data_IF_961605643507
#
_entry.id   IF_961605643507
#
_cell.length_a   1.000
_cell.length_b   1.000
_cell.length_c   1.000
_cell.angle_alpha   90.00
_cell.angle_beta   90.00
_cell.angle_gamma   90.00
#
_symmetry.space_group_name_H-M   'P 1'
#
loop_
_entity.id
_entity.type
_entity.pdbx_description
1 polymer ?
#
# COMPACT_ATOMS: atom_id res chain seq x y z
N UNK A 1 71.42 -41.26 32.48
CA UNK A 1 71.62 -39.67 32.27
C UNK A 1 70.59 -39.38 31.24
N UNK A 2 70.54 -40.07 30.12
CA UNK A 2 70.18 -39.60 28.47
C UNK A 2 68.37 -40.60 28.69
N UNK A 3 67.69 -41.53 29.69
CA UNK A 3 66.57 -41.46 29.83
C UNK A 3 65.30 -40.22 30.38
N UNK A 4 66.54 -39.29 31.71
CA UNK A 4 65.80 -38.41 32.05
C UNK A 4 65.34 -37.53 30.90
N UNK A 5 66.25 -36.96 30.18
CA UNK A 5 66.53 -35.96 28.64
C UNK A 5 65.35 -35.86 27.88
N UNK A 6 65.09 -37.62 27.37
CA UNK A 6 64.23 -37.83 26.38
C UNK A 6 62.66 -38.02 26.94
N UNK A 7 62.88 -38.21 28.42
CA UNK A 7 61.68 -37.80 29.24
C UNK A 7 60.64 -36.51 28.98
N UNK A 8 61.89 -35.75 29.32
CA UNK A 8 61.66 -34.19 30.13
C UNK A 8 61.13 -33.41 28.37
N UNK A 9 61.79 -33.96 27.07
CA UNK A 9 61.61 -33.39 25.87
C UNK A 9 59.86 -34.72 25.05
N UNK A 10 59.63 -35.22 25.67
CA UNK A 10 58.20 -35.67 25.26
C UNK A 10 56.97 -34.78 26.08
N UNK A 11 57.15 -34.53 27.50
CA UNK A 11 56.60 -34.00 28.10
C UNK A 11 56.55 -32.70 27.63
N UNK A 12 57.37 -32.34 27.34
CA UNK A 12 57.35 -30.77 26.32
C UNK A 12 56.53 -30.62 25.12
N UNK A 13 56.30 -31.69 24.35
CA UNK A 13 56.06 -31.60 23.10
C UNK A 13 54.07 -31.72 23.33
N UNK A 14 53.88 -32.56 24.66
CA UNK A 14 52.61 -32.90 24.98
C UNK A 14 51.65 -31.46 25.49
N UNK A 15 52.65 -30.43 26.03
CA UNK A 15 52.23 -29.36 26.56
C UNK A 15 51.79 -28.36 25.38
N UNK A 16 52.72 -28.75 24.08
CA UNK A 16 52.44 -27.76 23.21
C UNK A 16 51.21 -27.94 21.93
N UNK A 17 50.75 -28.81 22.02
CA UNK A 17 49.49 -29.14 21.28
C UNK A 17 48.49 -29.07 21.71
N UNK A 18 48.29 -29.31 23.39
CA UNK A 18 46.79 -28.73 24.01
C UNK A 18 46.44 -27.30 23.57
N UNK A 19 47.48 -26.37 23.62
CA UNK A 19 47.46 -24.98 23.72
C UNK A 19 46.79 -24.46 22.40
N UNK A 20 46.82 -25.02 20.85
CA UNK A 20 46.64 -24.52 19.83
C UNK A 20 45.25 -25.83 19.36
N UNK A 21 44.75 -26.47 20.13
CA UNK A 21 43.09 -26.38 19.68
C UNK A 21 42.21 -26.00 20.69
N UNK A 22 42.85 -25.53 21.63
CA UNK A 22 41.71 -24.22 21.99
C UNK A 22 41.57 -22.87 21.61
N UNK A 23 42.90 -22.45 20.94
CA UNK A 23 42.95 -21.07 20.36
C UNK A 23 41.64 -21.17 19.17
N UNK A 24 42.21 -22.23 18.24
CA UNK A 24 41.17 -22.46 16.84
C UNK A 24 39.57 -22.58 17.72
N UNK A 25 39.48 -23.33 18.58
CA UNK A 25 37.89 -23.66 19.39
C UNK A 25 37.29 -21.72 19.34
N UNK A 26 37.86 -20.55 19.98
CA UNK A 26 37.84 -20.19 20.00
C UNK A 26 37.77 -18.74 18.75
N UNK A 27 37.88 -19.14 17.99
CA UNK A 27 38.24 -18.08 16.82
C UNK A 27 36.88 -18.24 16.29
N UNK A 28 36.58 -19.32 15.78
CA UNK A 28 35.78 -20.35 14.84
C UNK A 28 34.24 -19.34 15.64
N UNK A 29 34.43 -19.29 17.20
CA UNK A 29 33.08 -18.69 17.62
C UNK A 29 32.64 -17.15 17.38
N UNK A 30 33.59 -16.69 17.23
CA UNK A 30 34.17 -15.11 16.68
C UNK A 30 33.44 -14.86 15.65
N UNK A 31 33.47 -15.97 14.62
CA UNK A 31 33.83 -15.63 12.84
C UNK A 31 31.90 -15.80 12.96
N UNK A 32 31.70 -16.80 13.50
CA UNK A 32 30.18 -16.94 13.70
C UNK A 32 29.11 -15.74 13.45
N UNK A 33 29.26 -15.16 14.86
CA UNK A 33 29.02 -14.09 15.52
C UNK A 33 28.90 -12.71 14.32
N UNK A 34 29.75 -12.16 13.84
CA UNK A 34 29.90 -11.55 12.84
C UNK A 34 29.62 -11.72 11.70
N UNK A 35 28.43 -13.05 11.19
CA UNK A 35 27.70 -13.05 9.79
C UNK A 35 26.67 -13.12 9.92
N UNK A 36 26.05 -12.89 11.43
CA UNK A 36 24.64 -12.93 11.74
C UNK A 36 24.36 -11.47 11.42
N UNK A 37 24.83 -10.84 11.80
CA UNK A 37 24.90 -8.89 12.03
C UNK A 37 24.71 -8.44 10.72
N UNK A 38 24.82 -9.21 9.87
CA UNK A 38 25.14 -8.25 8.12
C UNK A 38 23.99 -8.87 7.69
N UNK A 39 23.39 -10.08 8.24
CA UNK A 39 21.85 -10.35 7.08
C UNK A 39 20.66 -9.98 8.08
N UNK A 40 20.82 -8.74 8.97
CA UNK A 40 19.26 -8.25 9.59
C UNK A 40 19.21 -7.11 9.18
N UNK A 41 20.30 -6.26 8.48
CA UNK A 41 20.06 -4.88 8.20
C UNK A 41 19.76 -4.32 6.55
N UNK A 42 19.50 -5.79 5.60
CA UNK A 42 19.26 -5.73 4.70
C UNK A 42 17.39 -5.80 4.63
N UNK A 43 16.81 -6.00 5.77
CA UNK A 43 15.53 -6.90 5.31
C UNK A 43 14.39 -5.50 6.57
N UNK A 44 15.03 -4.27 6.87
CA UNK A 44 14.10 -3.39 7.12
C UNK A 44 14.00 -2.45 6.33
N UNK A 45 14.27 -2.46 4.89
CA UNK A 45 14.50 -0.87 4.19
C UNK A 45 13.42 -1.10 2.73
N UNK A 46 12.46 -2.68 3.06
CA UNK A 46 11.37 -2.32 2.09
C UNK A 46 10.09 -2.53 2.81
N UNK A 47 10.11 -2.74 3.81
CA UNK A 47 8.00 -2.77 4.21
C UNK A 47 7.67 -1.14 4.37
N UNK A 48 7.23 -0.94 4.05
CA UNK A 48 6.25 0.19 4.24
C UNK A 48 6.81 1.29 3.30
N UNK A 49 6.60 2.08 2.30
CA UNK A 49 4.76 3.00 2.43
C UNK A 49 3.51 2.67 1.22
N UNK A 50 3.57 1.71 0.54
CA UNK A 50 2.56 1.43 -0.12
C UNK A 50 1.34 1.20 0.41
N UNK A 51 0.88 0.80 1.41
CA UNK A 51 -0.43 0.83 1.77
C UNK A 51 -0.75 2.22 2.45
N UNK A 52 0.39 3.32 2.77
CA UNK A 52 -0.53 4.33 3.14
C UNK A 52 -1.03 5.45 1.80
N UNK A 53 -0.79 5.01 0.57
CA UNK A 53 -1.16 5.79 -0.46
C UNK A 53 -2.61 5.30 -1.04
N UNK A 54 -3.56 4.86 -0.44
CA UNK A 54 -4.66 4.37 -0.71
C UNK A 54 -5.80 4.26 0.55
N UNK A 55 -5.86 5.07 1.92
CA UNK A 55 -7.08 5.17 2.75
C UNK A 55 -7.45 6.05 2.01
N UNK A 56 -8.60 6.09 1.10
CA UNK A 56 -9.73 7.31 0.77
C UNK A 56 -10.28 7.73 2.03
N UNK A 57 -10.82 6.72 2.98
CA UNK A 57 -11.20 7.27 4.19
C UNK A 57 -9.98 8.25 4.90
N UNK A 58 -9.26 8.11 5.00
CA UNK A 58 -8.21 8.97 5.91
C UNK A 58 -8.09 10.48 4.76
N UNK A 59 -8.24 10.21 3.64
CA UNK A 59 -8.21 11.40 2.51
C UNK A 59 -9.85 12.02 3.14
N UNK A 60 -10.85 11.39 3.12
CA UNK A 60 -11.84 12.03 3.27
C UNK A 60 -11.73 12.70 4.35
N UNK A 61 -11.43 12.25 5.72
CA UNK A 61 -11.39 12.96 7.03
C UNK A 61 -10.66 14.03 6.79
N UNK A 62 -9.31 14.13 6.41
CA UNK A 62 -8.48 15.45 5.67
C UNK A 62 -9.18 16.25 5.43
N UNK A 63 -10.13 15.75 4.81
CA UNK A 63 -11.24 17.30 3.37
C UNK A 63 -12.37 17.51 4.24
N UNK A 64 -12.12 17.55 5.81
CA UNK A 64 -13.38 17.94 6.52
C UNK A 64 -13.81 19.26 6.91
N UNK A 65 -12.19 19.55 7.35
CA UNK A 65 -11.62 21.02 7.41
C UNK A 65 -11.19 21.53 6.68
N UNK A 66 -11.16 21.62 5.78
CA UNK A 66 -11.18 22.57 4.36
C UNK A 66 -12.38 22.31 3.80
N UNK A 67 -13.27 21.54 3.82
CA UNK A 67 -14.34 21.86 3.19
C UNK A 67 -15.33 22.77 4.75
N UNK A 68 -15.19 22.45 5.28
CA UNK A 68 -15.86 23.95 6.68
C UNK A 68 -15.32 24.81 6.41
N UNK A 69 -14.24 25.18 6.17
CA UNK A 69 -13.60 26.94 5.79
C UNK A 69 -14.21 26.85 4.85
N UNK A 70 -13.96 26.05 3.35
CA UNK A 70 -14.31 26.73 2.19
C UNK A 70 -16.03 27.23 2.39
N UNK A 71 -16.45 26.35 2.84
CA UNK A 71 -18.29 26.90 2.92
C UNK A 71 -18.28 28.11 4.22
N UNK A 72 -17.41 28.11 4.81
CA UNK A 72 -17.47 29.48 5.88
C UNK A 72 -17.24 30.64 5.16
N UNK A 73 -15.90 30.74 4.70
CA UNK A 73 -15.43 31.37 3.71
C UNK A 73 -16.05 31.84 2.42
N UNK A 74 -16.92 31.06 1.79
CA UNK A 74 -17.97 31.45 1.08
C UNK A 74 -19.45 32.46 1.43
N UNK A 75 -19.72 31.59 2.54
CA UNK A 75 -20.91 32.60 2.76
C UNK A 75 -20.60 33.91 3.68
N UNK A 76 -19.39 33.98 4.42
CA UNK A 76 -18.57 35.09 4.93
C UNK A 76 -18.57 36.51 3.61
N UNK A 77 -18.03 36.06 2.38
CA UNK A 77 -17.60 36.80 1.44
C UNK A 77 -19.33 37.04 0.50
N UNK A 78 -20.05 36.06 1.06
CA UNK A 78 -21.67 36.46 0.20
C UNK A 78 -22.03 37.34 1.21
N UNK A 79 -22.37 37.28 2.05
CA UNK A 79 -22.88 38.09 3.33
C UNK A 79 -22.19 39.80 3.30
N UNK A 80 -20.84 39.59 2.83
CA UNK A 80 -19.99 40.62 2.46
C UNK A 80 -20.44 41.44 1.16
N UNK A 81 -21.02 40.74 0.21
CA UNK A 81 -21.28 41.20 -0.94
C UNK A 81 -22.49 41.85 -0.90
N UNK A 82 -23.59 41.10 -0.46
CA UNK A 82 -25.03 41.54 -0.32
C UNK A 82 -24.87 42.72 0.50
N UNK A 83 -24.39 43.10 1.78
CA UNK A 83 -24.30 43.98 3.01
C UNK A 83 -23.72 45.47 2.06
N UNK A 84 -22.46 45.23 1.03
CA UNK A 84 -21.91 46.10 0.59
C UNK A 84 -22.80 46.79 -0.63
N UNK A 85 -23.80 45.89 -1.11
CA UNK A 85 -24.84 46.08 -2.50
C UNK A 85 -25.86 47.30 -1.47
N UNK A 86 -26.58 46.88 -0.33
CA UNK A 86 -26.90 46.92 0.56
C UNK A 86 -27.06 48.39 1.35
N UNK A 87 -25.67 48.55 1.39
CA UNK A 87 -24.65 49.84 1.80
C UNK A 87 -24.96 51.00 0.41
N UNK A 88 -24.99 50.38 -0.41
CA UNK A 88 -24.67 51.40 -1.61
C UNK A 88 -26.12 51.91 -2.29
N UNK A 89 -26.78 50.73 -1.93
CA UNK A 89 -28.77 50.98 -2.47
C UNK A 89 -28.85 52.17 -1.57
N UNK A 90 -28.62 52.27 -0.41
CA UNK A 90 -29.43 53.34 0.68
C UNK A 90 -28.46 54.82 0.58
N UNK A 91 -27.53 54.97 -0.60
CA UNK A 91 -26.45 55.92 -0.27
C UNK A 91 -25.64 56.07 0.29
N UNK A 92 -25.54 55.68 1.55
CA UNK A 92 -24.37 55.21 2.65
C UNK A 92 -22.96 55.01 2.34
N UNK A 93 -22.68 54.44 1.03
CA UNK A 93 -21.65 54.49 0.01
C UNK A 93 -21.45 54.93 -1.02
N UNK A 94 -20.52 55.78 -1.71
CA UNK A 94 -20.35 56.05 -3.18
C UNK A 94 -19.70 55.46 -3.97
N UNK A 95 -19.24 54.22 -3.75
CA UNK A 95 -18.70 53.19 -4.56
C UNK A 95 -18.16 52.13 -4.17
N UNK A 96 -17.51 50.70 -4.83
CA UNK A 96 -16.64 49.81 -4.08
C UNK A 96 -15.10 49.87 -4.17
N UNK A 97 -14.65 50.79 -3.02
CA UNK A 97 -13.97 51.27 -2.65
C UNK A 97 -12.77 50.33 -1.62
N UNK A 98 -13.69 49.00 -1.70
CA UNK A 98 -13.16 47.61 -0.93
C UNK A 98 -13.22 46.86 -1.59
N UNK A 99 -12.73 45.78 -2.20
CA UNK A 99 -12.22 44.75 -2.96
C UNK A 99 -12.75 43.65 -2.41
N UNK A 100 -14.15 43.17 -2.24
CA UNK A 100 -14.63 41.95 -1.87
C UNK A 100 -13.82 40.92 -2.60
N UNK A 101 -13.13 39.83 -1.55
CA UNK A 101 -12.83 38.67 -2.15
C UNK A 101 -13.96 38.05 -3.21
N UNK A 102 -14.07 37.43 -4.04
CA UNK A 102 -14.45 36.94 -4.98
C UNK A 102 -15.32 36.08 -4.84
N UNK A 103 -16.50 35.97 -4.78
CA UNK A 103 -17.43 34.63 -4.25
C UNK A 103 -17.17 33.47 -4.78
N UNK A 104 -17.06 33.85 -6.71
CA UNK A 104 -17.09 32.84 -7.40
C UNK A 104 -15.35 31.60 -7.04
N UNK A 105 -14.68 32.66 -6.08
CA UNK A 105 -13.28 31.51 -5.88
C UNK A 105 -13.39 30.66 -5.01
N UNK A 106 -14.68 31.55 -4.04
CA UNK A 106 -14.34 30.53 -2.68
C UNK A 106 -15.58 29.15 -2.92
N UNK A 107 -16.40 29.80 -3.83
CA UNK A 107 -17.44 28.58 -4.23
C UNK A 107 -16.53 27.71 -5.29
N UNK A 108 -15.74 28.11 -6.12
CA UNK A 108 -14.71 26.71 -6.63
C UNK A 108 -14.25 25.85 -6.04
N UNK A 109 -13.53 27.00 -5.03
CA UNK A 109 -13.04 26.16 -3.98
C UNK A 109 -13.68 24.97 -3.18
N UNK A 110 -14.88 25.60 -2.56
CA UNK A 110 -15.51 24.29 -2.07
C UNK A 110 -16.07 23.29 -2.85
N UNK A 111 -16.55 23.60 -4.08
CA UNK A 111 -17.07 22.37 -4.83
C UNK A 111 -15.73 21.72 -5.33
N UNK A 112 -15.11 22.23 -5.33
CA UNK A 112 -13.35 21.25 -5.55
C UNK A 112 -12.95 20.45 -4.84
N UNK A 113 -13.53 20.45 -3.74
CA UNK A 113 -13.49 19.99 -2.38
C UNK A 113 -14.22 19.11 -2.44
N UNK A 114 -15.89 19.01 -2.28
CA UNK A 114 -16.95 18.28 -2.78
C UNK A 114 -16.52 16.96 -3.51
N UNK A 115 -15.75 17.55 -4.94
CA UNK A 115 -15.51 17.01 -5.82
C UNK A 115 -14.70 15.58 -5.66
N UNK A 116 -13.64 16.11 -4.64
CA UNK A 116 -12.55 15.71 -4.03
C UNK A 116 -13.07 14.09 -3.35
N UNK A 117 -13.99 14.56 -2.29
CA UNK A 117 -14.62 13.45 -1.38
C UNK A 117 -15.78 12.81 -1.88
N UNK A 118 -16.28 13.14 -3.37
CA UNK A 118 -16.91 12.00 -4.02
C UNK A 118 -15.99 11.13 -4.47
N UNK A 119 -14.96 11.25 -5.26
CA UNK A 119 -14.25 10.57 -6.09
C UNK A 119 -13.88 9.41 -4.94
N UNK A 120 -13.25 10.02 -3.70
CA UNK A 120 -13.01 9.09 -2.69
C UNK A 120 -13.81 8.36 -1.91
N UNK A 121 -14.91 8.84 -2.10
CA UNK A 121 -16.39 7.87 -1.38
C UNK A 121 -16.86 6.82 -2.76
N UNK A 122 -16.15 7.13 -3.53
CA UNK A 122 -17.01 6.05 -4.82
C UNK A 122 -15.39 5.37 -4.40
N UNK A 123 -14.16 5.74 -5.14
CA UNK A 123 -13.55 4.68 -5.32
C UNK A 123 -13.31 3.90 -3.17
N UNK A 124 -13.42 4.08 -2.35
CA UNK A 124 -13.92 3.27 -1.41
C UNK A 124 -14.96 2.25 -1.41
N UNK A 125 -16.30 2.62 -2.14
CA UNK A 125 -17.28 1.77 -2.53
C UNK A 125 -16.47 0.59 -3.61
N UNK A 126 -15.91 1.03 -4.61
CA UNK A 126 -15.32 -0.03 -5.44
C UNK A 126 -14.81 -0.99 -4.68
N UNK A 127 -14.03 -0.15 -3.84
CA UNK A 127 -12.56 -1.46 -3.50
C UNK A 127 -13.50 -2.13 -2.49
N UNK A 128 -14.84 -1.98 -1.66
CA UNK A 128 -15.65 -2.72 -0.93
C UNK A 128 -16.02 -3.79 -1.63
N UNK A 129 -16.52 -3.31 -3.12
CA UNK A 129 -17.20 -4.32 -3.63
C UNK A 129 -16.14 -5.20 -4.13
N UNK A 130 -15.12 -4.72 -4.87
CA UNK A 130 -13.63 -5.74 -5.41
C UNK A 130 -13.51 -6.40 -4.07
N UNK A 131 -13.49 -6.03 -3.12
CA UNK A 131 -13.32 -7.20 -2.13
C UNK A 131 -14.35 -8.21 -1.61
N UNK A 132 -15.36 -7.74 -1.44
CA UNK A 132 -16.84 -8.80 -1.55
C UNK A 132 -16.78 -10.13 -2.51
N UNK A 133 -16.54 -9.43 -3.96
CA UNK A 133 -16.24 -9.89 -5.41
C UNK A 133 -15.25 -11.24 -4.96
N UNK A 134 -13.94 -10.78 -4.57
CA UNK A 134 -12.71 -11.48 -4.55
C UNK A 134 -12.96 -12.74 -3.33
N UNK A 135 -13.71 -12.53 -2.50
CA UNK A 135 -14.08 -13.58 -1.51
C UNK A 135 -15.30 -14.69 -1.95
N UNK A 136 -16.14 -14.08 -2.73
CA UNK A 136 -17.44 -14.11 -3.42
C UNK A 136 -16.63 -15.54 -4.55
N UNK A 137 -15.83 -15.24 -5.29
CA UNK A 137 -15.47 -15.90 -6.67
C UNK A 137 -13.95 -16.66 -6.80
N UNK A 138 -13.49 -16.21 -5.47
CA UNK A 138 -12.37 -16.75 -5.14
C UNK A 138 -11.97 -17.49 -4.39
N UNK A 139 -11.59 -18.83 -4.18
CA UNK A 139 -11.03 -19.70 -3.16
C UNK A 139 -9.87 -19.66 -2.34
N UNK A 140 -9.17 -18.73 -2.57
CA UNK A 140 -7.83 -18.16 -2.16
C UNK A 140 -7.91 -16.45 -1.77
N UNK A 141 -7.66 -16.23 -1.12
CA UNK A 141 -7.66 -14.64 -0.71
C UNK A 141 -6.53 -13.80 -1.37
N UNK A 142 -6.09 -12.94 -1.95
CA UNK A 142 -5.55 -12.08 -2.50
C UNK A 142 -4.59 -10.98 -1.93
N UNK A 143 -3.48 -11.25 -1.94
CA UNK A 143 -2.24 -10.49 -1.10
C UNK A 143 -3.23 -9.08 -1.39
N UNK A 144 -2.67 -8.14 -0.28
CA UNK A 144 -3.27 -6.74 -1.02
C UNK A 144 -2.09 -5.69 -1.19
N UNK A 145 -0.94 -6.20 -1.03
CA UNK A 145 0.49 -5.53 -1.65
C UNK A 145 1.11 -6.38 -2.93
N UNK A 146 1.54 -5.50 -4.43
CA UNK A 146 2.00 -6.50 -4.68
C UNK A 146 3.83 -6.93 -4.66
N UNK A 147 3.84 -6.98 -3.61
CA UNK A 147 5.24 -7.99 -3.17
C UNK A 147 5.09 -9.75 -3.75
N UNK A 148 6.28 -9.59 -4.30
CA UNK A 148 6.66 -10.72 -5.29
C UNK A 148 7.23 -11.56 -4.27
N UNK A 149 7.97 -11.18 -3.41
CA UNK A 149 8.78 -12.01 -2.68
C UNK A 149 8.81 -11.78 -1.47
N UNK A 150 7.40 -11.71 -0.62
CA UNK A 150 7.15 -12.00 0.51
C UNK A 150 7.36 -13.82 1.27
N UNK A 151 7.62 -14.62 1.95
CA UNK A 151 7.45 -15.74 1.69
C UNK A 151 5.93 -15.94 2.22
N UNK A 152 4.95 -15.84 1.22
CA UNK A 152 3.52 -15.36 1.48
C UNK A 152 3.13 -17.30 1.75
N UNK A 153 2.39 -17.61 2.62
CA UNK A 153 1.79 -18.78 3.02
C UNK A 153 0.89 -19.54 1.83
N UNK A 154 1.32 -20.54 1.52
CA UNK A 154 0.80 -20.96 0.34
C UNK A 154 -1.25 -20.98 0.35
N UNK A 155 -1.63 -20.21 1.54
CA UNK A 155 -3.00 -20.27 1.18
C UNK A 155 -3.46 -18.76 1.04
N UNK A 156 -2.51 -17.85 -0.25
CA UNK A 156 -2.83 -16.55 -0.41
C UNK A 156 -2.26 -16.38 -1.95
N UNK A 157 -3.23 -15.97 -2.91
CA UNK A 157 -2.51 -15.43 -4.40
C UNK A 157 -2.02 -13.99 -4.14
N UNK A 158 -0.99 -14.51 -4.79
CA UNK A 158 0.02 -12.84 -5.60
C UNK A 158 -1.14 -12.47 -6.63
N UNK A 159 -0.70 -11.14 -6.83
CA UNK A 159 -1.37 -10.74 -8.06
C UNK A 159 -1.00 -10.75 -8.79
N UNK A 160 -0.56 -11.34 -9.78
CA UNK A 160 0.08 -12.03 -10.70
C UNK A 160 -0.54 -13.53 -10.61
N UNK A 161 -0.81 -13.85 -9.66
CA UNK A 161 -1.39 -15.82 -9.67
C UNK A 161 -2.74 -15.60 -9.72
N UNK A 162 -2.87 -14.01 -8.92
CA UNK A 162 -5.15 -13.24 -9.13
C UNK A 162 -4.96 -13.54 -10.96
N UNK A 163 -4.20 -12.54 -11.48
CA UNK A 163 -4.22 -12.72 -12.42
C UNK A 163 -4.34 -13.65 -13.95
N UNK A 164 -3.60 -14.76 -13.15
CA UNK A 164 -3.17 -15.97 -14.45
C UNK A 164 -4.78 -16.62 -14.18
N UNK A 165 -5.15 -16.31 -13.11
CA UNK A 165 -6.47 -17.75 -12.16
C UNK A 165 -7.71 -16.69 -13.45
N UNK A 166 -7.91 -15.37 -13.22
CA UNK A 166 -9.00 -14.72 -13.99
C UNK A 166 -8.71 -14.66 -15.33
N UNK A 167 -7.70 -15.21 -15.85
CA UNK A 167 -7.63 -14.76 -17.20
C UNK A 167 -8.25 -16.53 -18.11
N UNK A 168 -7.77 -17.37 -17.29
CA UNK A 168 -8.17 -19.04 -17.20
C UNK A 168 -9.70 -19.35 -17.36
N UNK A 169 -10.17 -18.62 -15.94
CA UNK A 169 -11.53 -18.58 -15.60
C UNK A 169 -12.24 -18.21 -16.98
N UNK A 170 -11.80 -16.88 -17.39
CA UNK A 170 -12.76 -16.21 -18.54
C UNK A 170 -12.39 -17.05 -19.86
N UNK A 171 -10.94 -17.12 -20.21
CA UNK A 171 -11.14 -18.56 -21.24
C UNK A 171 -11.57 -19.69 -21.42
N UNK A 172 -11.83 -20.49 -20.30
CA UNK A 172 -12.76 -21.36 -19.98
C UNK A 172 -14.52 -21.49 -20.29
N UNK A 173 -14.60 -20.40 -19.72
CA UNK A 173 -16.19 -19.84 -19.64
C UNK A 173 -16.19 -19.37 -21.41
N UNK A 174 -15.18 -18.95 -21.86
CA UNK A 174 -15.50 -19.20 -23.53
C UNK A 174 -15.33 -19.92 -24.16
N UNK A 175 -15.01 -21.34 -23.79
CA UNK A 175 -14.70 -22.32 -24.53
C UNK A 175 -15.95 -23.17 -24.28
N UNK A 176 -16.74 -23.03 -23.00
CA UNK A 176 -18.06 -23.65 -23.16
C UNK A 176 -19.37 -22.92 -23.62
N UNK A 177 -18.81 -21.75 -23.95
CA UNK A 177 -19.85 -20.90 -24.14
C UNK A 177 -19.95 -21.20 -25.88
N UNK A 178 -18.52 -21.09 -26.60
CA UNK A 178 -18.94 -21.46 -28.19
C UNK A 178 -18.71 -23.15 -28.43
N UNK A 179 -18.59 -23.70 -27.16
CA UNK A 179 -19.23 -25.34 -27.64
C UNK A 179 -20.62 -25.32 -27.50
N UNK A 180 -21.39 -24.44 -26.76
CA UNK A 180 -22.93 -24.78 -26.44
C UNK A 180 -23.51 -24.01 -27.75
N UNK A 181 -22.86 -22.55 -28.33
CA UNK A 181 -22.92 -22.37 -29.60
C UNK A 181 -22.99 -22.79 -30.90
N UNK A 182 -22.05 -23.76 -31.12
CA UNK A 182 -21.59 -24.85 -31.95
C UNK A 182 -23.21 -26.23 -31.70
N UNK A 183 -23.14 -26.20 -30.38
CA UNK A 183 -24.25 -27.50 -30.24
C UNK A 183 -25.63 -26.87 -30.73
N UNK A 184 -25.81 -26.17 -30.51
CA UNK A 184 -27.19 -25.05 -30.38
C UNK A 184 -27.41 -25.11 -32.10
N UNK A 185 -26.24 -24.74 -32.68
CA UNK A 185 -26.59 -24.43 -34.42
C UNK A 185 -26.83 -25.84 -34.67
N UNK A 186 -25.93 -27.13 -34.20
CA UNK A 186 -26.30 -28.36 -34.47
C UNK A 186 -27.53 -28.93 -34.71
N UNK A 187 -28.32 -28.38 -33.81
CA UNK A 187 -29.64 -28.47 -33.28
C UNK A 187 -30.92 -27.87 -33.77
N UNK A 188 -30.44 -26.42 -34.06
CA UNK A 188 -31.74 -25.66 -34.66
C UNK A 188 -31.64 -26.25 -36.22
N UNK A 189 -32.24 -27.17 -37.04
CA UNK A 189 -32.09 -27.26 -38.28
C UNK A 189 -32.92 -25.83 -39.01
N UNK A 190 -31.94 -25.04 -39.77
CA UNK A 190 -32.41 -24.43 -40.47
C UNK A 190 -33.85 -24.85 -41.86
N UNK A 191 -35.02 -24.06 -41.11
CA UNK A 191 -35.89 -23.98 -41.96
C UNK A 191 -35.89 -23.41 -43.46
#
# INVERSE_FOLDING_TARGET
>A
MMNILLQQQQQQQQQQQSSQQQVVQQQVQQQQQQQQQQQQQQQQQQQQPQQQHLDNISKIKSLIGPLRETLSNTIKTAAQTLNQNSQIDVGSQKGVDSQIPRFDKNLEEFYSICDQIELHLKTSIKCLTQQESSNRYLHLPVAPTRTENLGLNDNTLTYPQFLATASAQVSYTKEIHDTLVAAAQNISPSD
#
